data_IF_449309615227
#
_entry.id   IF_449309615227
#
_cell.length_a   1.000
_cell.length_b   1.000
_cell.length_c   1.000
_cell.angle_alpha   90.00
_cell.angle_beta   90.00
_cell.angle_gamma   90.00
#
_symmetry.space_group_name_H-M   'P 1'
#
loop_
_entity.id
_entity.type
_entity.pdbx_description
1 polymer ?
#
# COMPACT_ATOMS: atom_id res chain seq x y z
N UNK A 1 -13.85 33.82 -7.09
CA UNK A 1 -14.76 33.79 -8.08
C UNK A 1 -16.50 32.89 -7.32
N UNK A 2 -17.65 32.50 -8.06
CA UNK A 2 -18.67 32.25 -7.19
C UNK A 2 -19.53 31.32 -7.83
N UNK A 3 -19.44 30.03 -7.21
CA UNK A 3 -20.79 28.67 -7.57
C UNK A 3 -21.98 28.99 -7.29
N UNK A 4 -23.02 28.85 -8.02
CA UNK A 4 -24.59 29.11 -7.73
C UNK A 4 -24.88 27.89 -8.01
N UNK A 5 -25.31 27.23 -7.03
CA UNK A 5 -26.39 25.65 -7.19
C UNK A 5 -28.13 26.10 -7.24
N UNK A 6 -29.04 25.84 -8.50
CA UNK A 6 -30.25 26.14 -8.58
C UNK A 6 -30.66 24.90 -8.70
N UNK A 7 -31.99 24.81 -7.98
CA UNK A 7 -33.21 23.74 -8.13
C UNK A 7 -34.34 24.22 -8.35
N UNK A 8 -35.22 23.71 -9.31
CA UNK A 8 -36.70 23.87 -10.01
C UNK A 8 -36.55 25.58 -9.79
N UNK A 9 -35.59 26.25 -10.19
CA UNK A 9 -35.59 27.63 -10.59
C UNK A 9 -35.65 28.37 -9.46
N UNK A 10 -35.11 27.90 -8.04
CA UNK A 10 -34.61 28.98 -7.15
C UNK A 10 -33.17 29.16 -6.87
N UNK A 11 -33.06 29.96 -6.70
CA UNK A 11 -31.02 29.44 -6.03
C UNK A 11 -31.00 28.75 -4.37
N UNK A 12 -30.53 27.76 -4.39
CA UNK A 12 -30.55 26.93 -3.67
C UNK A 12 -29.41 26.97 -2.46
N UNK A 13 -27.94 27.27 -3.14
CA UNK A 13 -26.68 27.31 -2.35
C UNK A 13 -26.18 28.28 -3.50
N UNK A 14 -25.03 29.43 -2.60
CA UNK A 14 -24.21 29.97 -3.03
C UNK A 14 -22.86 29.58 -2.78
N UNK A 15 -21.81 29.51 -3.46
CA UNK A 15 -20.53 29.09 -2.69
C UNK A 15 -19.41 30.28 -3.35
N UNK A 16 -18.91 30.83 -2.21
CA UNK A 16 -17.27 31.35 -2.61
C UNK A 16 -16.21 30.42 -2.91
N UNK A 17 -15.83 31.29 -3.65
CA UNK A 17 -14.45 30.03 -4.25
C UNK A 17 -13.04 31.16 -4.33
N UNK A 18 -12.41 30.76 -3.70
CA UNK A 18 -10.89 31.64 -3.40
C UNK A 18 -10.13 30.68 -3.25
N UNK A 19 -9.11 30.95 -3.66
CA UNK A 19 -7.44 30.58 -3.60
C UNK A 19 -6.70 30.74 -2.43
N UNK A 20 -5.95 30.09 -1.93
CA UNK A 20 -5.52 30.54 -0.35
C UNK A 20 -4.06 29.06 -0.52
N UNK A 21 -3.12 29.49 0.07
CA UNK A 21 -1.92 29.05 0.21
C UNK A 21 -1.63 28.59 1.77
N UNK A 22 -1.98 27.23 1.92
CA UNK A 22 -2.04 26.64 3.50
C UNK A 22 -1.88 25.12 3.63
N UNK A 23 -1.79 24.62 4.78
CA UNK A 23 -1.65 23.00 4.55
C UNK A 23 -3.22 22.13 4.36
N UNK A 24 -3.06 21.26 3.16
CA UNK A 24 -4.39 20.92 2.87
C UNK A 24 -5.12 20.10 4.15
N UNK A 25 -6.53 19.94 4.55
CA UNK A 25 -6.95 19.32 5.63
C UNK A 25 -6.85 17.69 5.32
N UNK A 26 -6.56 16.71 5.99
CA UNK A 26 -5.61 15.57 6.19
C UNK A 26 -4.33 14.89 5.54
N UNK A 27 -3.65 16.11 5.33
CA UNK A 27 -2.35 15.97 5.20
C UNK A 27 -1.27 16.05 6.34
N UNK A 28 -0.52 15.45 7.01
CA UNK A 28 0.39 15.28 8.09
C UNK A 28 1.41 16.31 8.37
N UNK A 29 2.02 16.72 7.36
CA UNK A 29 3.78 17.49 6.88
C UNK A 29 3.29 18.61 6.90
N UNK A 30 3.73 19.99 8.12
CA UNK A 30 3.20 21.35 8.10
C UNK A 30 4.54 22.14 6.97
N UNK A 31 5.30 21.29 6.28
CA UNK A 31 6.14 21.93 5.57
C UNK A 31 5.67 22.27 4.27
N UNK A 32 4.46 21.59 3.80
CA UNK A 32 4.09 21.21 2.76
C UNK A 32 2.80 22.35 2.33
N UNK A 33 2.87 23.97 2.61
CA UNK A 33 2.14 24.75 1.74
C UNK A 33 1.55 24.80 0.63
N UNK A 34 0.97 25.02 0.07
CA UNK A 34 0.37 24.44 -1.16
C UNK A 34 -0.96 25.46 -2.00
N UNK A 35 -1.13 25.83 -3.24
CA UNK A 35 -1.91 26.70 -3.19
C UNK A 35 -3.25 25.48 -3.46
N UNK A 36 -4.58 25.78 -2.67
CA UNK A 36 -5.73 25.20 -2.24
C UNK A 36 -6.65 26.19 -2.64
N UNK A 37 -7.62 25.71 -3.18
CA UNK A 37 -9.37 25.93 -3.33
C UNK A 37 -10.09 26.05 -2.46
N UNK A 38 -10.29 27.07 -1.67
CA UNK A 38 -11.39 27.00 -0.85
C UNK A 38 -12.49 27.23 -1.16
N UNK A 39 -13.93 26.43 -1.01
CA UNK A 39 -15.02 26.67 -1.26
C UNK A 39 -16.00 26.91 0.11
N UNK A 40 -16.23 28.19 -0.36
CA UNK A 40 -17.09 28.35 1.45
C UNK A 40 -18.68 28.79 1.34
N UNK A 41 -20.00 28.32 1.97
CA UNK A 41 -20.77 28.92 2.20
C UNK A 41 -20.90 30.23 1.93
N UNK A 42 -21.84 31.27 0.92
CA UNK A 42 -21.65 32.38 0.81
C UNK A 42 -22.03 33.03 2.09
N UNK A 43 -23.51 32.69 2.81
CA UNK A 43 -23.94 33.38 3.58
C UNK A 43 -23.17 33.02 4.82
N UNK A 44 -22.69 32.26 5.47
CA UNK A 44 -22.31 31.65 6.61
C UNK A 44 -20.24 31.93 6.54
N UNK A 45 -19.88 31.87 5.37
CA UNK A 45 -18.77 32.48 5.49
C UNK A 45 -17.50 31.01 5.50
N UNK A 46 -18.36 29.27 5.97
CA UNK A 46 -17.97 28.28 6.55
C UNK A 46 -17.05 27.80 5.36
N UNK A 47 -16.00 27.36 5.69
CA UNK A 47 -15.44 26.27 3.96
C UNK A 47 -15.91 25.13 4.39
N UNK A 48 -16.25 24.20 3.53
CA UNK A 48 -17.21 23.43 3.08
C UNK A 48 -16.09 22.11 2.66
N UNK A 49 -15.66 22.96 1.64
CA UNK A 49 -14.56 21.52 1.00
C UNK A 49 -13.06 22.66 0.13
N UNK A 50 -12.40 22.29 0.06
CA UNK A 50 -10.72 21.87 -0.03
C UNK A 50 -10.82 21.50 -1.72
N UNK A 51 -9.96 22.12 -2.86
CA UNK A 51 -9.56 21.24 -3.87
C UNK A 51 -8.19 21.35 -3.56
N UNK A 52 -7.36 20.51 -4.54
CA UNK A 52 -6.48 20.55 -3.97
C UNK A 52 -5.73 19.66 -4.45
N UNK A 53 -3.95 19.72 -5.36
CA UNK A 53 -3.80 18.55 -6.35
C UNK A 53 -2.92 17.70 -5.10
N UNK A 54 -3.28 16.32 -5.48
CA UNK A 54 -2.37 15.50 -4.61
C UNK A 54 -2.02 14.60 -5.67
N UNK A 55 -0.91 13.97 -5.64
CA UNK A 55 0.22 13.17 -6.76
C UNK A 55 0.03 13.17 -8.10
N UNK A 56 -0.17 14.39 -8.29
CA UNK A 56 -0.76 14.95 -10.01
C UNK A 56 -2.48 14.64 -10.36
N UNK A 57 -3.28 14.02 -9.01
CA UNK A 57 -4.52 14.45 -9.77
C UNK A 57 -5.28 15.38 -8.45
N UNK A 58 -6.23 16.04 -9.28
CA UNK A 58 -6.75 17.26 -8.40
C UNK A 58 -8.38 16.38 -7.29
N UNK A 59 -8.56 16.34 -6.02
CA UNK A 59 -9.09 15.89 -5.35
C UNK A 59 -10.48 17.14 -5.15
N UNK A 60 -11.49 16.52 -4.55
CA UNK A 60 -12.38 17.36 -3.70
C UNK A 60 -12.03 16.89 -2.33
N UNK A 61 -12.02 17.19 -1.31
CA UNK A 61 -12.32 17.03 0.07
C UNK A 61 -13.22 17.37 1.13
N UNK A 62 -14.19 17.27 1.39
CA UNK A 62 -15.33 18.31 2.60
C UNK A 62 -14.69 18.33 3.90
N UNK A 63 -14.87 19.91 4.53
CA UNK A 63 -14.42 20.36 5.72
C UNK A 63 -15.26 19.94 6.61
N UNK A 64 -14.81 18.99 7.90
CA UNK A 64 -15.79 19.28 9.09
C UNK A 64 -16.30 17.50 9.06
N UNK A 65 -15.96 16.42 8.83
CA UNK A 65 -16.51 14.91 8.97
C UNK A 65 -15.71 14.37 9.74
N UNK A 66 -14.95 15.43 10.36
CA UNK A 66 -13.75 14.64 11.50
C UNK A 66 -14.38 14.45 12.96
N UNK A 67 -15.58 14.61 13.46
CA UNK A 67 -16.17 14.66 14.87
C UNK A 67 -16.51 13.14 14.81
N UNK A 68 -16.17 11.91 13.85
CA UNK A 68 -17.34 10.72 14.13
C UNK A 68 -15.74 9.71 13.91
N UNK A 69 -14.72 9.89 14.88
CA UNK A 69 -14.11 8.64 15.44
C UNK A 69 -12.72 7.54 14.55
N UNK A 70 -11.99 8.67 13.93
CA UNK A 70 -10.79 7.76 14.37
C UNK A 70 -10.04 7.58 13.00
N UNK A 71 -8.78 8.13 12.48
CA UNK A 71 -7.98 7.29 11.85
C UNK A 71 -8.20 7.20 9.89
N UNK A 72 -9.13 7.80 9.32
CA UNK A 72 -9.04 7.79 8.23
C UNK A 72 -9.51 9.17 7.48
N UNK A 73 -8.23 9.96 7.09
CA UNK A 73 -9.00 11.28 6.76
C UNK A 73 -9.80 11.25 5.42
N UNK A 74 -10.53 12.36 4.89
CA UNK A 74 -11.69 12.22 3.75
C UNK A 74 -10.53 12.17 2.26
N UNK A 75 -9.31 12.61 2.42
CA UNK A 75 -8.68 12.12 1.74
C UNK A 75 -8.79 10.71 1.66
N UNK A 76 -7.97 10.00 2.84
CA UNK A 76 -7.55 8.32 2.62
C UNK A 76 -8.62 7.65 2.31
N UNK A 77 -9.67 7.46 2.50
CA UNK A 77 -11.06 6.94 2.32
C UNK A 77 -11.40 7.35 0.55
N UNK A 78 -10.96 8.49 0.04
CA UNK A 78 -10.59 8.73 -1.87
C UNK A 78 -9.47 7.89 -2.24
N UNK A 79 -8.26 7.87 -1.50
CA UNK A 79 -7.19 7.21 -2.15
C UNK A 79 -7.22 5.68 -2.22
N UNK A 80 -7.99 5.43 -1.14
CA UNK A 80 -8.57 3.32 -0.97
C UNK A 80 -9.18 3.02 -2.13
N UNK A 81 -10.13 3.83 -1.59
CA UNK A 81 -11.43 3.52 -2.85
C UNK A 81 -10.83 3.64 -4.70
N UNK A 82 -9.33 4.26 -4.69
CA UNK A 82 -9.83 4.75 -6.27
C UNK A 82 -8.23 3.37 -6.35
N UNK A 83 -7.29 3.21 -5.41
CA UNK A 83 -6.78 1.83 -5.87
C UNK A 83 -7.24 0.99 -5.68
N UNK A 84 -8.67 0.77 -4.54
CA UNK A 84 -9.44 -0.22 -4.65
C UNK A 84 -9.89 -0.69 -6.37
N UNK A 85 -10.50 0.38 -6.45
CA UNK A 85 -10.97 0.12 -8.51
C UNK A 85 -9.86 0.29 -8.93
N UNK A 86 -8.89 0.45 -9.16
CA UNK A 86 -8.18 0.11 -9.71
C UNK A 86 -7.41 -1.33 -9.83
N UNK A 87 -6.99 -1.84 -8.56
CA UNK A 87 -6.49 -3.12 -8.22
C UNK A 87 -7.72 -4.17 -9.36
N UNK A 88 -9.25 -3.66 -8.50
CA UNK A 88 -10.38 -4.99 -8.94
C UNK A 88 -10.66 -4.36 -10.32
N UNK A 89 -10.08 -4.07 -11.24
CA UNK A 89 -10.40 -4.41 -12.95
C UNK A 89 -9.64 -5.23 -13.32
N UNK A 90 -8.23 -6.01 -12.33
CA UNK A 90 -7.42 -6.45 -12.68
C UNK A 90 -7.19 -7.88 -12.06
N UNK A 91 -7.25 -7.65 -10.71
CA UNK A 91 -7.98 -8.93 -9.78
C UNK A 91 -9.14 -9.19 -9.86
N UNK A 92 -9.56 -10.54 -9.75
CA UNK A 92 -10.49 -11.77 -10.02
C UNK A 92 -11.19 -11.75 -8.96
N UNK A 93 -10.82 -11.73 -7.91
CA UNK A 93 -10.80 -12.15 -5.88
C UNK A 93 -11.44 -11.01 -5.56
N UNK A 94 -11.49 -11.26 -4.06
CA UNK A 94 -11.34 -9.75 -2.93
C UNK A 94 -9.86 -9.22 -2.91
N UNK A 95 -10.37 -8.13 -2.85
CA UNK A 95 -9.01 -6.84 -2.63
C UNK A 95 -9.15 -6.18 -1.60
N UNK A 96 -8.68 -5.73 -0.65
CA UNK A 96 -9.00 -5.14 0.70
C UNK A 96 -7.30 -4.16 0.37
N UNK A 97 -7.75 -3.15 0.78
CA UNK A 97 -6.69 -2.12 0.89
C UNK A 97 -6.32 -1.13 2.31
N UNK A 98 -5.42 -0.58 2.41
CA UNK A 98 -4.38 -0.43 4.07
C UNK A 98 -3.92 0.51 3.58
N UNK A 99 -4.42 1.98 4.19
CA UNK A 99 -3.39 2.93 3.62
C UNK A 99 -2.08 2.69 5.19
N UNK A 100 -0.97 3.02 4.79
CA UNK A 100 0.18 2.94 5.65
C UNK A 100 0.64 4.38 5.87
N UNK A 101 0.64 4.73 4.94
CA UNK A 101 0.93 6.82 4.94
C UNK A 101 0.42 7.14 3.69
N UNK A 102 0.74 8.28 3.50
CA UNK A 102 -0.07 9.54 2.33
C UNK A 102 0.29 8.91 1.01
N UNK A 103 1.59 8.19 0.58
CA UNK A 103 1.99 7.79 -0.09
C UNK A 103 2.32 6.39 -0.57
N UNK A 104 1.80 5.60 0.39
CA UNK A 104 2.25 4.07 0.10
C UNK A 104 0.78 3.42 1.03
N UNK A 105 0.54 2.55 0.03
CA UNK A 105 -0.92 1.13 -0.01
C UNK A 105 -0.26 0.11 0.47
N UNK A 106 -1.03 -0.74 1.03
CA UNK A 106 -0.58 -2.21 1.15
C UNK A 106 -1.50 -2.66 0.59
N UNK A 107 -2.08 -3.59 -0.26
CA UNK A 107 -3.13 -4.24 -1.04
C UNK A 107 -2.89 -5.76 -1.29
N UNK A 108 -4.13 -6.26 -0.37
CA UNK A 108 -3.86 -7.25 -0.08
C UNK A 108 -5.21 -8.41 -1.25
N UNK A 109 -4.69 -9.17 -1.98
CA UNK A 109 -5.37 -9.96 -2.56
C UNK A 109 -4.96 -11.21 -2.69
N UNK A 110 -6.24 -12.31 -3.42
CA UNK A 110 -6.31 -13.40 -3.54
C UNK A 110 -4.42 -14.63 -3.75
N UNK A 111 -4.51 -15.42 -3.40
CA UNK A 111 -2.68 -16.07 -4.18
C UNK A 111 -2.90 -16.22 -5.63
N UNK A 112 -3.98 -16.81 -6.19
CA UNK A 112 -4.36 -16.59 -7.54
C UNK A 112 -4.13 -15.56 -7.98
N UNK A 113 -4.29 -14.08 -7.59
CA UNK A 113 -4.56 -12.66 -8.31
C UNK A 113 -3.10 -11.99 -8.24
N UNK A 114 -2.30 -12.14 -7.11
CA UNK A 114 -1.16 -11.50 -7.04
C UNK A 114 -0.19 -11.25 -8.50
N UNK A 115 -0.32 -12.59 -8.65
CA UNK A 115 0.93 -12.34 -10.45
C UNK A 115 0.54 -11.85 -11.37
N UNK A 116 -1.16 -12.02 -11.59
CA UNK A 116 -1.65 -10.80 -12.41
C UNK A 116 -2.13 -9.31 -11.82
N UNK A 117 -1.85 -8.96 -10.64
CA UNK A 117 -2.20 -7.87 -10.30
C UNK A 117 -0.80 -7.51 -10.19
N UNK A 118 0.57 -7.71 -10.05
CA UNK A 118 1.90 -7.22 -10.57
C UNK A 118 2.47 -6.90 -12.05
N UNK A 119 1.85 -8.30 -12.53
CA UNK A 119 2.12 -8.29 -14.17
C UNK A 119 3.85 -8.87 -14.20
N UNK A 120 4.12 -8.83 -15.38
CA UNK A 120 5.31 -9.94 -15.81
C UNK A 120 6.11 -8.41 -15.40
N UNK A 121 7.47 -8.60 -15.19
CA UNK A 121 8.14 -8.24 -14.84
C UNK A 121 7.56 -6.23 -13.51
N UNK A 122 6.26 -6.68 -12.76
CA UNK A 122 6.06 -5.41 -12.21
C UNK A 122 5.51 -4.79 -12.83
N UNK A 123 5.17 -4.47 -14.52
CA UNK A 123 5.05 -3.60 -15.37
C UNK A 123 3.96 -3.56 -15.28
N UNK A 124 2.85 -4.11 -14.78
CA UNK A 124 1.29 -4.05 -14.32
C UNK A 124 0.85 -2.84 -13.09
N UNK A 125 1.73 -3.45 -11.82
CA UNK A 125 1.42 -2.54 -11.00
C UNK A 125 2.06 -1.67 -11.17
N UNK A 126 3.73 -1.43 -11.55
CA UNK A 126 4.24 -0.45 -11.95
C UNK A 126 2.94 0.65 -12.71
N UNK A 127 2.44 0.21 -13.35
CA UNK A 127 1.67 1.25 -14.59
C UNK A 127 0.53 1.79 -13.54
N UNK A 128 0.12 1.31 -12.10
CA UNK A 128 -0.90 1.42 -11.86
C UNK A 128 -0.51 2.57 -10.52
N UNK A 129 0.98 2.30 -10.10
CA UNK A 129 1.79 3.16 -9.10
C UNK A 129 1.91 4.47 -9.56
N UNK A 130 2.47 4.73 -11.10
CA UNK A 130 2.51 5.88 -11.85
C UNK A 130 1.30 6.69 -11.88
N UNK A 131 0.13 5.83 -12.43
CA UNK A 131 -1.14 6.80 -12.77
C UNK A 131 -1.84 7.30 -11.11
N UNK A 132 -1.43 6.55 -10.11
CA UNK A 132 -2.04 7.20 -9.08
C UNK A 132 -1.08 7.45 -7.81
N UNK A 133 0.54 7.54 -8.39
CA UNK A 133 1.59 8.40 -8.20
C UNK A 133 1.68 8.16 -6.04
N UNK A 134 1.26 6.72 -6.24
CA UNK A 134 1.66 6.15 -4.65
C UNK A 134 2.10 4.41 -4.54
N UNK A 135 3.17 4.04 -3.80
CA UNK A 135 3.71 3.08 -3.95
C UNK A 135 2.61 2.12 -3.64
N UNK A 136 2.67 0.88 -4.37
CA UNK A 136 1.61 -0.56 -3.57
C UNK A 136 2.17 -0.85 -3.39
N UNK A 137 2.33 -1.84 -2.13
CA UNK A 137 2.69 -3.33 -1.82
C UNK A 137 1.58 -4.19 -1.86
N UNK A 138 2.05 -5.34 -3.00
CA UNK A 138 0.93 -6.11 -3.03
C UNK A 138 1.33 -7.36 -2.86
N UNK A 139 0.03 -7.99 -1.59
CA UNK A 139 0.40 -9.16 -0.17
C UNK A 139 -0.80 -10.41 -1.29
N UNK A 140 -0.16 -11.54 -0.36
CA UNK A 140 -1.89 -11.94 -0.04
C UNK A 140 -2.58 -12.18 1.17
N UNK A 141 -3.79 -12.38 0.80
CA UNK A 141 -4.69 -12.38 2.00
C UNK A 141 -4.52 -13.50 3.30
N UNK A 142 -3.84 -14.31 2.67
CA UNK A 142 -3.58 -15.38 3.71
C UNK A 142 -2.06 -15.16 4.51
N UNK A 143 -1.49 -14.01 4.11
CA UNK A 143 -0.48 -13.23 4.93
C UNK A 143 -0.75 -12.49 5.91
N UNK A 144 -1.92 -12.04 6.22
CA UNK A 144 -2.87 -11.42 7.12
C UNK A 144 -3.33 -12.08 7.80
N UNK A 145 -4.20 -13.00 7.79
CA UNK A 145 -4.01 -14.24 9.04
C UNK A 145 -3.17 -14.58 9.70
N UNK A 146 -1.91 -14.30 9.25
CA UNK A 146 -0.74 -15.39 9.58
C UNK A 146 -0.12 -13.93 11.22
N UNK A 147 -0.86 -12.50 10.53
CA UNK A 147 0.01 -11.80 11.34
C UNK A 147 -0.98 -11.35 12.83
N UNK A 148 -2.38 -11.53 12.55
CA UNK A 148 -3.90 -11.70 13.03
C UNK A 148 -3.78 -12.45 14.24
N UNK A 149 -3.02 -13.96 14.09
CA UNK A 149 -2.91 -14.68 15.23
C UNK A 149 -1.82 -14.56 16.49
N UNK A 150 -1.02 -13.98 16.44
CA UNK A 150 0.05 -13.90 17.51
C UNK A 150 -0.63 -13.19 18.75
N UNK A 151 -1.73 -13.62 19.28
CA UNK A 151 -2.43 -13.26 20.68
C UNK A 151 -3.22 -13.72 21.19
N UNK A 152 -2.59 -15.27 21.51
CA UNK A 152 -3.56 -15.95 22.57
C UNK A 152 -3.68 -17.80 22.48
N UNK A 153 -2.46 -18.32 23.25
CA UNK A 153 -2.92 -19.22 24.38
C UNK A 153 -1.37 -19.64 24.76
N UNK A 154 -1.23 -19.08 25.96
CA UNK A 154 -0.32 -20.06 27.26
C UNK A 154 -0.42 -21.33 27.22
N UNK A 155 -0.03 -22.41 27.08
CA UNK A 155 0.16 -23.15 28.20
C UNK A 155 -0.03 -24.93 28.07
N UNK A 156 0.85 -25.58 28.44
CA UNK A 156 0.78 -27.34 28.79
C UNK A 156 0.29 -28.16 27.75
N UNK A 157 1.03 -29.47 27.29
CA UNK A 157 2.12 -29.88 28.08
C UNK A 157 2.68 -31.21 27.21
N UNK A 158 3.98 -31.17 27.60
CA UNK A 158 4.84 -32.53 26.53
C UNK A 158 3.94 -33.58 26.62
N UNK A 159 3.81 -34.43 25.52
CA UNK A 159 4.60 -36.00 25.79
C UNK A 159 5.35 -36.91 23.83
N UNK A 160 6.24 -37.85 24.51
CA UNK A 160 7.25 -37.80 23.36
C UNK A 160 6.78 -38.69 22.39
N UNK A 161 7.63 -38.64 21.26
CA UNK A 161 8.11 -39.65 20.31
C UNK A 161 7.71 -40.55 20.02
N UNK A 162 7.20 -40.55 18.05
CA UNK A 162 8.66 -41.43 17.60
C UNK A 162 7.91 -41.23 16.25
N UNK A 163 9.94 -41.11 15.58
CA UNK A 163 9.73 -41.61 14.40
C UNK A 163 8.98 -42.23 13.17
N UNK A 164 8.94 -42.51 12.18
CA UNK A 164 9.87 -41.83 10.79
C UNK A 164 9.13 -42.13 9.46
N UNK A 165 9.45 -41.47 8.59
CA UNK A 165 9.67 -40.01 7.50
C UNK A 165 8.26 -40.05 6.60
N UNK A 166 7.46 -39.44 6.57
CA UNK A 166 6.82 -38.86 5.14
C UNK A 166 7.10 -37.88 4.19
N UNK A 167 7.76 -38.68 2.66
CA UNK A 167 8.85 -37.40 2.31
C UNK A 167 7.30 -36.16 1.83
N UNK A 168 8.29 -35.09 2.79
CA UNK A 168 7.77 -34.06 2.54
C UNK A 168 9.04 -33.14 1.24
N UNK A 169 8.57 -33.11 0.45
CA UNK A 169 9.63 -31.91 -0.94
C UNK A 169 9.69 -30.69 -0.26
N UNK A 170 10.92 -30.96 0.05
CA UNK A 170 11.49 -29.56 0.09
C UNK A 170 11.29 -28.58 -0.54
N UNK A 171 9.85 -27.91 -1.13
CA UNK A 171 10.10 -26.42 -1.73
C UNK A 171 11.39 -25.95 -1.25
N UNK A 172 12.61 -25.94 -1.17
CA UNK A 172 13.70 -25.50 -0.86
C UNK A 172 13.82 -24.27 -1.39
N UNK A 173 13.15 -22.72 -1.21
CA UNK A 173 13.96 -21.85 -0.88
C UNK A 173 15.37 -21.57 -1.53
N UNK A 174 15.43 -20.92 -2.07
CA UNK A 174 16.92 -20.30 -2.67
C UNK A 174 17.34 -19.46 -1.25
N UNK A 175 17.96 -19.74 -0.66
CA UNK A 175 18.95 -18.57 0.41
C UNK A 175 19.90 -17.62 -0.71
N UNK A 176 19.21 -16.34 0.09
CA UNK A 176 20.10 -15.19 -0.59
C UNK A 176 20.60 -14.41 0.14
N UNK A 177 21.53 -13.57 0.18
CA UNK A 177 22.05 -12.70 0.86
C UNK A 177 21.63 -11.28 0.10
N UNK A 178 21.12 -10.06 0.63
CA UNK A 178 20.73 -9.01 0.09
C UNK A 178 21.54 -7.91 0.12
N UNK A 179 22.06 -7.21 -0.70
CA UNK A 179 22.94 -6.45 -0.66
C UNK A 179 22.27 -4.90 -0.49
N UNK A 180 22.70 -3.98 0.87
CA UNK A 180 21.94 -3.05 0.88
C UNK A 180 22.97 -1.90 0.32
N UNK A 181 22.26 -1.12 -0.85
CA UNK A 181 22.96 -0.23 -1.09
C UNK A 181 22.19 1.12 -1.09
N UNK A 182 23.00 2.64 -0.70
CA UNK A 182 22.45 3.97 -0.45
C UNK A 182 21.19 4.19 -0.85
N UNK A 183 20.22 3.49 -2.10
CA UNK A 183 18.80 4.05 -2.47
C UNK A 183 17.97 2.45 -2.14
N UNK A 184 18.85 1.36 -2.50
CA UNK A 184 18.41 0.19 -2.88
C UNK A 184 18.72 -0.81 -1.88
N UNK A 185 17.56 -1.85 -1.11
CA UNK A 185 18.30 -3.40 -0.70
C UNK A 185 17.92 -3.94 -2.41
N UNK A 186 19.01 -4.33 -2.32
CA UNK A 186 18.86 -5.57 -3.97
C UNK A 186 19.46 -7.40 -3.33
N UNK A 187 18.26 -7.62 -3.70
CA UNK A 187 18.07 -9.37 -3.70
C UNK A 187 18.45 -10.08 -5.22
N UNK A 188 19.90 -10.68 -5.27
CA UNK A 188 20.19 -11.29 -6.36
C UNK A 188 19.35 -12.70 -6.66
N UNK A 189 18.76 -13.01 -7.53
CA UNK A 189 17.97 -14.06 -7.69
C UNK A 189 18.33 -14.68 -9.17
N UNK A 190 18.98 -15.50 -9.62
CA UNK A 190 20.05 -15.65 -10.84
C UNK A 190 18.51 -16.82 -11.58
N UNK A 191 18.28 -16.80 -12.87
CA UNK A 191 17.83 -17.43 -13.86
C UNK A 191 16.38 -17.41 -13.60
N UNK A 192 15.81 -16.54 -12.88
CA UNK A 192 14.41 -16.69 -12.44
C UNK A 192 13.92 -14.58 -13.11
N UNK A 193 14.50 -14.97 -13.90
CA UNK A 193 14.27 -13.10 -14.57
C UNK A 193 12.71 -13.42 -14.99
N UNK A 194 11.45 -11.97 -14.44
CA UNK A 194 10.27 -12.57 -14.71
C UNK A 194 9.42 -12.71 -13.76
N UNK A 195 9.83 -14.08 -13.31
CA UNK A 195 9.03 -14.55 -12.10
C UNK A 195 8.46 -14.02 -11.02
N UNK A 196 7.65 -14.02 -10.69
CA UNK A 196 7.27 -13.88 -9.13
C UNK A 196 7.52 -14.41 -8.47
N UNK A 197 7.98 -13.96 -7.05
CA UNK A 197 8.84 -14.50 -6.23
C UNK A 197 8.68 -13.89 -4.66
N UNK A 198 8.61 -15.09 -3.82
CA UNK A 198 8.27 -15.18 -2.36
C UNK A 198 9.79 -14.35 -1.65
N UNK A 199 9.72 -13.42 -0.87
CA UNK A 199 10.46 -13.07 -0.19
C UNK A 199 9.92 -13.42 1.17
N UNK A 200 11.23 -14.09 1.62
CA UNK A 200 11.00 -14.38 3.34
C UNK A 200 12.52 -14.64 4.26
N UNK A 201 12.22 -14.53 5.32
CA UNK A 201 13.13 -14.35 6.44
C UNK A 201 12.46 -15.44 7.46
N UNK A 202 13.84 -16.42 7.20
CA UNK A 202 13.41 -17.25 7.73
C UNK A 202 12.59 -18.49 7.62
N UNK A 203 11.43 -18.57 8.22
CA UNK A 203 9.95 -18.94 8.00
C UNK A 203 8.86 -17.73 7.99
N UNK A 204 9.01 -16.24 8.22
CA UNK A 204 8.48 -15.39 8.26
C UNK A 204 8.21 -14.64 6.60
N UNK A 205 7.51 -14.41 6.09
CA UNK A 205 6.61 -13.67 4.79
C UNK A 205 7.69 -12.30 5.07
N UNK A 206 8.18 -11.79 4.06
CA UNK A 206 8.39 -10.28 3.70
C UNK A 206 7.67 -9.73 2.84
N UNK A 207 7.66 -10.32 1.46
CA UNK A 207 7.11 -9.47 0.56
C UNK A 207 6.86 -10.55 -0.83
N UNK A 208 6.34 -9.85 -1.68
CA UNK A 208 6.58 -10.79 -3.22
C UNK A 208 6.84 -9.95 -4.35
N UNK A 209 7.74 -10.47 -4.55
CA UNK A 209 8.22 -9.18 -5.84
C UNK A 209 8.29 -9.61 -7.00
N UNK A 210 8.41 -9.15 -8.41
CA UNK A 210 8.91 -9.72 -9.53
C UNK A 210 10.15 -9.71 -9.92
N UNK A 211 10.95 -10.41 -10.58
CA UNK A 211 12.38 -10.49 -10.67
C UNK A 211 12.77 -10.02 -11.88
N UNK A 212 13.55 -9.07 -11.73
CA UNK A 212 13.72 -7.60 -12.94
C UNK A 212 14.92 -8.57 -13.89
N UNK A 213 14.44 -8.06 -15.04
CA UNK A 213 15.59 -8.87 -16.16
C UNK A 213 17.18 -8.96 -15.87
N UNK A 214 17.47 -8.35 -15.23
CA UNK A 214 18.47 -8.44 -14.33
C UNK A 214 19.16 -9.39 -13.71
N UNK A 215 18.08 -9.96 -13.24
CA UNK A 215 17.92 -11.47 -12.22
C UNK A 215 18.12 -10.96 -10.60
N UNK A 216 16.96 -9.41 -10.64
CA UNK A 216 17.19 -8.98 -8.65
C UNK A 216 16.06 -8.54 -8.78
N UNK A 217 15.60 -8.57 -7.59
CA UNK A 217 14.34 -7.79 -6.34
C UNK A 217 15.48 -6.49 -5.85
N UNK A 218 15.03 -4.78 -6.82
CA UNK A 218 15.23 -3.77 -6.31
C UNK A 218 14.04 -3.58 -5.24
N UNK A 219 14.33 -3.01 -3.81
CA UNK A 219 13.25 -2.62 -2.68
C UNK A 219 13.93 -1.33 -2.63
N UNK A 220 13.01 -0.16 -2.74
CA UNK A 220 13.98 1.22 -2.47
C UNK A 220 13.50 1.17 -0.98
N UNK A 221 14.62 1.78 -0.51
CA UNK A 221 15.00 2.05 0.88
C UNK A 221 14.39 3.28 1.07
N UNK A 222 14.01 3.53 2.90
CA UNK A 222 12.76 3.72 3.25
C UNK A 222 10.86 3.34 3.15
N UNK A 223 10.94 2.50 2.41
CA UNK A 223 9.77 1.84 2.19
C UNK A 223 9.94 0.61 3.43
N UNK A 224 8.71 1.01 4.20
CA UNK A 224 8.50 -0.28 5.05
C UNK A 224 8.90 -1.81 4.75
N UNK A 225 9.20 -1.94 3.67
CA UNK A 225 9.46 -3.65 2.93
C UNK A 225 10.76 -3.17 3.24
N UNK A 226 11.69 -2.38 3.11
CA UNK A 226 13.10 -2.00 3.69
C UNK A 226 13.45 -2.06 4.50
N UNK A 227 12.26 -1.70 5.86
CA UNK A 227 13.06 -1.54 6.62
C UNK A 227 12.72 -3.11 7.39
N UNK A 228 11.39 -3.94 6.94
CA UNK A 228 11.36 -4.79 7.53
C UNK A 228 12.62 -6.09 7.52
N UNK A 229 13.24 -5.93 5.67
CA UNK A 229 13.98 -6.60 5.28
C UNK A 229 15.26 -6.13 6.32
N UNK A 230 15.55 -4.77 6.19
CA UNK A 230 17.24 -4.54 6.71
C UNK A 230 17.08 -4.78 8.16
N UNK A 231 15.72 -4.80 8.99
CA UNK A 231 15.58 -5.46 10.17
C UNK A 231 16.27 -6.69 10.01
N UNK A 232 15.47 -7.49 9.40
CA UNK A 232 15.61 -9.12 9.30
C UNK A 232 17.02 -9.20 9.20
N UNK A 233 17.68 -8.43 8.46
CA UNK A 233 19.44 -8.61 7.91
C UNK A 233 20.30 -8.24 9.26
N UNK A 234 19.87 -7.21 9.84
CA UNK A 234 20.55 -7.17 11.25
C UNK A 234 20.34 -7.91 12.12
N UNK A 235 19.08 -8.50 11.91
CA UNK A 235 18.93 -9.73 13.57
C UNK A 235 19.48 -10.92 12.36
N UNK A 236 20.33 -11.13 11.55
CA UNK A 236 21.14 -12.22 11.22
C UNK A 236 20.46 -13.29 10.53
N UNK A 237 19.09 -12.90 10.44
CA UNK A 237 17.60 -13.72 9.90
C UNK A 237 18.06 -14.57 8.49
N UNK A 238 18.04 -15.36 8.16
CA UNK A 238 18.37 -15.99 6.38
C UNK A 238 17.42 -15.46 5.74
N UNK A 239 17.20 -14.47 4.65
CA UNK A 239 16.43 -14.31 3.66
C UNK A 239 16.38 -15.11 2.49
N UNK A 240 15.60 -15.98 2.41
CA UNK A 240 14.99 -16.89 1.55
C UNK A 240 14.45 -16.50 0.14
N UNK A 241 14.24 -17.15 -0.96
CA UNK A 241 13.21 -16.78 -2.04
C UNK A 241 12.65 -18.05 -2.24
N UNK A 242 11.46 -18.08 -2.69
CA UNK A 242 10.69 -19.27 -3.49
C UNK A 242 9.86 -18.71 -4.55
N UNK A 243 10.48 -19.20 -5.86
CA UNK A 243 9.93 -18.74 -7.19
C UNK A 243 8.27 -19.88 -7.14
N UNK A 244 7.71 -18.75 -7.57
CA UNK A 244 6.01 -19.06 -7.96
C UNK A 244 5.77 -19.66 -9.02
#
# INVERSE_FOLDING_TARGET
DTVVYVDAGEIDVVYNVTTEVKVPEGLMEEDLARPVIVISDFETGRAEYEIYTFNRQVVTVPIGDEEQGGRESGVDRIAKDEIEREIRSIARGHVEVELHDSNTAVVWVEENDISTVIGKGGSRISDVEDRLGISIDVRTLADRTSTNGRGSQTGQTQTQAQTQPSGSTRTGGIAVAPEITDRHVVIPIEGHAGDTVEVRADSEYLFTATVSRGGEVQVSRGSAIAEELEGAIDNGRTVTVTPS
#
